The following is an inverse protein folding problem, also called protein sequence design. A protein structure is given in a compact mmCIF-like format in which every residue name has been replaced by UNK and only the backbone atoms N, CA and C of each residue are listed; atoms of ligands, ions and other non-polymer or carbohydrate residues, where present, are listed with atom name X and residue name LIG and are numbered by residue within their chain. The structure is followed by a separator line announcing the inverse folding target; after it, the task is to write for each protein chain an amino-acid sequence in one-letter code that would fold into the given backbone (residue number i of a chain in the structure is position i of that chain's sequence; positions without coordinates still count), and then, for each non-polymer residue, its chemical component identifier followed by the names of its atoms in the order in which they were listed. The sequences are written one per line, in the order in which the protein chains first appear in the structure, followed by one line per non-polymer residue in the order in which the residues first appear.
data_IF_208890789451
#
_entry.id   IF_208890789451
#
_cell.length_a   1.000
_cell.length_b   1.000
_cell.length_c   1.000
_cell.angle_alpha   90.00
_cell.angle_beta   90.00
_cell.angle_gamma   90.00
#
_symmetry.space_group_name_H-M   'P 1'
#
loop_
_entity.id
_entity.type
_entity.pdbx_description
1 polymer ?
#
# COMPACT_ATOMS: atom_id res chain seq x y z
N UNK A 1 8.10 6.38 16.91
CA UNK A 1 6.97 6.27 16.86
C UNK A 1 6.49 6.07 15.15
N UNK A 2 7.33 6.51 14.31
CA UNK A 2 6.70 6.51 13.08
C UNK A 2 6.88 4.67 12.35
N UNK A 3 8.02 4.04 12.83
CA UNK A 3 7.82 2.60 12.64
C UNK A 3 6.53 1.88 12.59
N UNK A 4 5.94 1.79 13.76
CA UNK A 4 4.48 1.35 13.46
C UNK A 4 3.69 1.07 12.73
N UNK A 5 3.99 3.21 12.32
CA UNK A 5 3.04 3.60 11.44
C UNK A 5 2.97 3.20 10.29
N UNK A 6 4.13 3.03 9.33
CA UNK A 6 4.82 2.40 8.41
C UNK A 6 4.35 0.69 8.16
N UNK A 7 5.00 0.63 9.48
CA UNK A 7 3.95 -1.21 9.16
C UNK A 7 2.45 -1.29 9.18
N UNK A 8 2.34 -1.13 9.69
CA UNK A 8 0.33 -0.83 9.65
C UNK A 8 0.25 -0.90 8.06
N UNK A 9 0.22 -0.07 7.38
CA UNK A 9 0.06 0.00 6.18
C UNK A 9 0.79 -0.98 4.87
N UNK A 10 1.84 -1.17 5.44
CA UNK A 10 2.38 -2.65 4.95
C UNK A 10 1.86 -3.94 5.31
N UNK A 11 1.26 -3.79 6.15
CA UNK A 11 0.32 -5.17 6.79
C UNK A 11 -0.97 -5.14 5.88
N UNK A 12 -1.53 -3.98 5.34
CA UNK A 12 -2.79 -3.64 4.33
C UNK A 12 -2.21 -4.33 2.85
N UNK A 13 -0.71 -3.82 2.76
CA UNK A 13 -0.13 -4.28 1.55
C UNK A 13 -0.31 -5.59 1.24
N UNK A 14 0.65 -6.23 2.43
CA UNK A 14 0.44 -7.55 2.35
C UNK A 14 -0.66 -9.21 2.00
N UNK A 15 -1.69 -8.49 2.12
CA UNK A 15 -2.54 -9.32 1.82
C UNK A 15 -2.89 -9.53 0.37
N UNK A 16 -2.91 -10.56 -0.09
CA UNK A 16 -2.19 -11.50 -1.46
C UNK A 16 -1.02 -11.21 -2.29
N UNK A 17 -0.07 -10.61 -0.73
CA UNK A 17 1.29 -10.73 -1.71
C UNK A 17 1.99 -11.49 -1.33
N UNK A 18 3.02 -12.67 -2.20
CA UNK A 18 3.43 -13.81 -1.86
C UNK A 18 4.88 -13.87 -0.96
N UNK A 19 5.62 -11.99 -1.18
CA UNK A 19 6.56 -12.40 -0.31
C UNK A 19 6.45 -11.75 1.18
N UNK A 20 7.17 -11.53 2.22
CA UNK A 20 7.04 -11.14 3.06
C UNK A 20 7.75 -9.58 3.99
N UNK A 21 6.38 -9.20 2.84
CA UNK A 21 7.13 -7.52 3.00
C UNK A 21 6.61 -6.82 4.43
N UNK A 22 6.10 -7.34 5.13
CA UNK A 22 5.62 -7.02 6.39
C UNK A 22 7.44 -7.28 7.30
N UNK A 23 7.87 -8.53 7.42
CA UNK A 23 9.19 -8.90 7.78
C UNK A 23 10.17 -7.60 7.31
N UNK A 24 10.05 -7.45 6.24
CA UNK A 24 11.28 -6.13 5.21
C UNK A 24 11.31 -4.87 6.56
N UNK A 25 10.14 -4.90 6.88
CA UNK A 25 10.10 -3.41 7.56
C UNK A 25 9.88 -3.58 8.86
N UNK A 26 9.86 -4.97 9.54
CA UNK A 26 10.26 -4.79 11.06
C UNK A 26 11.69 -4.63 11.38
N UNK A 27 11.67 -3.98 12.68
CA UNK A 27 12.83 -3.31 13.29
C UNK A 27 14.32 -4.56 13.30
N UNK A 28 13.70 -6.07 13.27
CA UNK A 28 14.92 -7.05 12.63
C UNK A 28 15.22 -6.85 11.29
N UNK A 29 14.36 -6.42 10.06
CA UNK A 29 14.43 -6.24 9.07
C UNK A 29 15.78 -5.68 8.56
N UNK A 30 16.90 -6.95 8.15
CA UNK A 30 18.25 -6.35 7.79
C UNK A 30 18.34 -5.63 5.95
N UNK A 31 17.31 -5.39 5.19
CA UNK A 31 16.65 -5.03 4.08
C UNK A 31 17.10 -3.69 4.17
N UNK A 32 18.00 -2.94 2.74
CA UNK A 32 18.14 -1.91 2.43
C UNK A 32 16.90 -1.20 1.94
N UNK A 33 17.54 -0.17 2.06
CA UNK A 33 16.30 0.92 1.38
C UNK A 33 15.69 0.53 -0.10
N UNK A 34 16.63 0.32 -0.67
CA UNK A 34 16.88 0.24 -2.52
C UNK A 34 15.91 -1.28 -2.01
N UNK A 35 15.91 -2.16 -1.16
CA UNK A 35 15.27 -4.00 -1.47
C UNK A 35 13.94 -3.66 -0.83
N UNK A 36 13.90 -2.55 -0.20
CA UNK A 36 12.27 -2.22 0.40
C UNK A 36 11.00 -1.03 -0.94
N UNK A 37 12.07 -0.66 -1.58
CA UNK A 37 11.45 0.07 -2.51
C UNK A 37 10.93 -0.83 -3.49
N UNK A 38 11.99 -1.94 -3.82
CA UNK A 38 12.05 -3.31 -4.98
C UNK A 38 10.81 -3.70 -4.82
N UNK A 39 10.54 -4.38 -3.05
CA UNK A 39 9.35 -5.34 -2.99
C UNK A 39 8.21 -4.22 -2.93
N UNK A 40 7.68 -2.57 -2.09
CA UNK A 40 7.04 -2.06 -2.44
C UNK A 40 6.44 -1.87 -3.83
N UNK A 41 7.34 -1.89 -5.10
CA UNK A 41 7.02 -1.44 -5.96
C UNK A 41 6.88 -2.97 -6.75
N UNK A 42 7.40 -4.67 -6.52
CA UNK A 42 6.33 -5.41 -6.97
C UNK A 42 4.73 -5.64 -6.12
N UNK A 43 4.80 -5.28 -5.01
CA UNK A 43 3.07 -5.14 -4.99
C UNK A 43 2.51 -4.70 -5.09
N UNK A 44 3.06 -2.97 -5.13
CA UNK A 44 1.98 -2.63 -6.04
C UNK A 44 1.55 -2.77 -7.77
N UNK A 45 2.47 -3.38 -8.11
CA UNK A 45 2.56 -4.06 -9.45
C UNK A 45 1.54 -5.27 -9.66
N UNK A 46 1.40 -6.08 -8.76
CA UNK A 46 0.92 -7.36 -8.77
C UNK A 46 -0.93 -6.44 -8.22
N UNK A 47 -0.90 -6.06 -7.26
CA UNK A 47 -2.08 -5.45 -6.86
C UNK A 47 -2.83 -4.99 -7.93
N UNK A 48 -2.46 -3.47 -9.02
CA UNK A 48 -2.85 -3.42 -9.97
C UNK A 48 -3.12 -4.09 -11.18
N UNK A 49 -2.45 -5.06 -11.46
CA UNK A 49 -2.75 -6.13 -12.45
C UNK A 49 -3.70 -7.12 -11.73
N UNK A 50 -4.15 -7.27 -10.57
CA UNK A 50 -4.92 -7.94 -9.97
C UNK A 50 -6.27 -7.37 -10.00
N UNK A 51 -6.24 -5.97 -9.53
CA UNK A 51 -7.61 -5.19 -9.97
C UNK A 51 -7.78 -5.22 -11.08
N UNK A 52 -6.89 -5.01 -12.58
CA UNK A 52 -7.50 -4.88 -13.83
C UNK A 52 -7.89 -6.14 -14.21
N UNK A 53 -7.29 -7.36 -13.96
CA UNK A 53 -7.97 -8.79 -14.48
C UNK A 53 -9.55 -8.65 -13.50
N UNK A 54 -9.23 -8.55 -12.39
CA UNK A 54 -10.64 -8.39 -11.72
C UNK A 54 -11.89 -8.15 -12.69
N UNK A 55 -11.25 -5.84 -12.93
CA UNK A 55 -12.21 -5.86 -13.59
C UNK A 55 -12.56 -5.84 -15.30
N UNK A 56 -11.73 -6.70 -15.77
CA UNK A 56 -11.81 -7.70 -17.37
C UNK A 56 -12.68 -9.00 -16.94
N UNK A 57 -12.67 -9.54 -15.95
CA UNK A 57 -13.28 -10.81 -15.66
C UNK A 57 -15.20 -10.22 -14.79
N UNK A 58 -15.32 -8.77 -14.76
CA UNK A 58 -16.72 -8.91 -13.97
C UNK A 58 -17.13 -7.85 -15.38
N UNK A 59 -16.66 -7.95 -16.67
CA UNK A 59 -17.26 -7.41 -17.84
C UNK A 59 -17.18 -5.67 -17.78
N UNK A 60 -15.55 -5.29 -17.63
CA UNK A 60 -15.36 -3.89 -16.80
C UNK A 60 -16.26 -3.03 -15.83
N UNK A 61 -17.10 -4.00 -15.19
CA UNK A 61 -17.42 -3.48 -14.08
C UNK A 61 -16.87 -3.50 -12.68
N UNK A 62 -17.02 -2.34 -11.91
CA UNK A 62 -16.31 -2.17 -10.65
C UNK A 62 -16.79 -3.26 -9.14
N UNK A 63 -16.50 -3.96 -8.81
CA UNK A 63 -16.45 -4.96 -7.87
C UNK A 63 -16.31 -4.75 -6.47
N UNK A 64 -16.61 -4.75 -5.44
CA UNK A 64 -16.13 -5.21 -4.35
C UNK A 64 -14.14 -5.26 -4.29
N UNK A 65 -13.95 -6.65 -4.53
CA UNK A 65 -12.60 -7.49 -4.76
C UNK A 65 -12.02 -6.17 -5.29
N UNK A 66 -12.22 -5.75 -6.68
CA UNK A 66 -11.35 -4.77 -7.79
C UNK A 66 -11.09 -3.55 -6.96
N UNK A 67 -11.80 -3.07 -6.66
CA UNK A 67 -11.64 -2.14 -5.62
C UNK A 67 -10.88 -2.47 -4.14
N UNK A 68 -10.56 -3.36 -3.61
CA UNK A 68 -9.67 -3.57 -2.80
C UNK A 68 -8.42 -3.77 -3.08
N UNK A 69 -8.04 -4.63 -4.47
CA UNK A 69 -6.64 -4.28 -4.90
C UNK A 69 -6.30 -3.50 -5.58
N UNK A 70 -7.11 -2.55 -6.13
CA UNK A 70 -7.25 -1.24 -6.01
C UNK A 70 -6.67 -0.04 -5.46
N UNK A 71 -6.88 -0.49 -4.28
CA UNK A 71 -6.50 0.31 -2.84
C UNK A 71 -5.77 -0.07 -2.08
N UNK A 72 -5.32 -1.38 -2.71
CA UNK A 72 -3.77 -1.84 -2.38
C UNK A 72 -2.75 -1.45 -2.54
N UNK A 73 -2.87 -0.97 -4.35
CA UNK A 73 -2.25 -0.86 -4.71
C UNK A 73 -1.44 0.82 -4.89
N UNK A 74 -2.61 1.90 -4.76
CA UNK A 74 -2.82 2.84 -4.48
C UNK A 74 -1.72 3.02 -2.74
N UNK A 75 -2.16 2.34 -2.32
CA UNK A 75 -1.67 2.01 -0.63
C UNK A 75 -0.20 1.79 -0.69
N UNK A 76 0.19 0.90 -1.57
CA UNK A 76 1.36 0.49 -1.94
C UNK A 76 2.40 1.88 -2.58
N UNK A 77 2.04 2.89 -3.44
CA UNK A 77 1.79 3.90 -4.07
C UNK A 77 2.70 4.71 -3.13
N UNK A 78 1.46 5.22 -2.35
CA UNK A 78 2.03 6.04 -1.19
C UNK A 78 3.14 5.56 0.05
N UNK A 79 3.62 4.16 -0.71
CA UNK A 79 4.32 3.50 0.76
C UNK A 79 5.88 3.92 -0.09
N UNK A 80 5.76 3.76 -1.31
CA UNK A 80 7.08 3.89 -2.46
C UNK A 80 7.11 5.02 -2.08
N UNK A 81 6.37 6.09 -2.27
CA UNK A 81 6.13 7.70 -2.35
C UNK A 81 7.10 8.29 -0.94
N UNK A 82 6.62 7.47 0.07
CA UNK A 82 7.19 7.58 1.70
C UNK A 82 8.69 7.43 1.52
N UNK A 83 9.09 6.43 0.76
CA UNK A 83 10.50 5.93 0.94
C UNK A 83 11.57 6.59 0.28
N UNK A 84 11.08 7.55 -0.47
CA UNK A 84 11.36 8.08 -2.07
C UNK A 84 11.74 9.81 -1.76
N UNK A 85 10.67 10.39 -0.76
CA UNK A 85 10.45 11.64 -0.42
C UNK A 85 9.28 12.31 -0.71
N UNK A 86 8.57 11.29 -1.50
CA UNK A 86 7.58 12.08 -2.43
C UNK A 86 6.02 11.91 -1.57
N UNK A 87 5.83 11.69 -0.46
CA UNK A 87 4.37 10.89 -0.11
C UNK A 87 3.46 11.92 -0.10
N UNK A 88 3.41 13.49 -0.25
CA UNK A 88 2.92 14.29 0.36
C UNK A 88 1.50 14.32 -0.92
N UNK A 89 2.22 13.74 -2.19
CA UNK A 89 1.53 13.69 -3.41
C UNK A 89 0.93 12.89 -3.55
N UNK A 90 0.81 12.06 -2.81
CA UNK A 90 0.00 10.58 -3.09
C UNK A 90 -0.75 10.62 -1.73
N UNK A 91 -1.00 11.08 -0.81
CA UNK A 91 -1.84 11.40 0.48
C UNK A 91 -2.91 11.43 0.68
N UNK A 92 -3.87 11.97 0.05
CA UNK A 92 -5.31 11.93 -0.51
C UNK A 92 -5.88 10.91 -1.00
N UNK A 93 -4.73 10.39 -2.54
CA UNK A 93 -5.08 8.76 -2.81
C UNK A 93 -5.29 7.68 -1.92
N UNK A 94 -4.24 7.73 -0.86
CA UNK A 94 -3.81 6.61 0.62
C UNK A 94 -4.94 7.13 1.06
N UNK A 95 -5.54 7.97 1.75
CA UNK A 95 -6.96 8.04 2.27
C UNK A 95 -7.57 7.38 1.86
N UNK A 96 -8.20 8.28 0.22
CA UNK A 96 -9.46 6.99 -0.44
C UNK A 96 -9.12 5.36 -0.11
N UNK A 97 -7.42 4.98 -0.15
CA UNK A 97 -7.86 3.53 -0.30
C UNK A 97 -8.29 3.30 0.99
N UNK A 98 -7.33 3.94 2.16
CA UNK A 98 -8.14 3.68 3.52
C UNK A 98 -9.43 3.52 3.73
N UNK A 99 -9.90 4.10 3.40
CA UNK A 99 -11.46 4.24 3.46
C UNK A 99 -11.87 3.22 2.11
N UNK A 100 -11.33 2.60 1.32
CA UNK A 100 -12.20 1.79 0.78
C UNK A 100 -11.40 0.19 1.17
N UNK A 101 -10.25 0.25 1.84
CA UNK A 101 -10.31 -0.82 2.99
C UNK A 101 -11.41 -0.64 3.99
N UNK A 102 -12.24 -0.35 4.37
CA UNK A 102 -12.70 -0.02 5.58
C UNK A 102 -12.01 0.55 6.60
N UNK A 103 -10.67 0.83 6.57
CA UNK A 103 -9.66 1.25 7.66
C UNK A 103 -9.90 3.01 7.95
N UNK A 104 -11.51 3.27 7.97
CA UNK A 104 -11.42 5.05 8.27
C UNK A 104 -11.22 5.58 9.51
N UNK A 105 -10.85 4.62 10.48
CA UNK A 105 -10.30 5.13 11.90
C UNK A 105 -8.48 5.04 11.45
N UNK A 106 -8.30 4.48 10.53
CA UNK A 106 -6.36 4.77 10.36
C UNK A 106 -6.11 5.77 9.46
N UNK A 107 -6.80 6.65 8.81
CA UNK A 107 -6.33 7.65 7.83
C UNK A 107 -5.50 8.59 8.31
N UNK A 108 -5.53 8.95 10.02
CA UNK A 108 -4.07 9.76 10.39
C UNK A 108 -3.03 9.04 10.00
N UNK A 109 -3.00 8.08 10.02
CA UNK A 109 -1.53 7.62 9.96
C UNK A 109 -1.22 7.69 8.46
N UNK A 110 -1.83 7.95 7.68
CA UNK A 110 -1.51 8.38 6.36
C UNK A 110 -1.00 10.34 6.09
N UNK A 111 -1.77 10.87 6.85
CA UNK A 111 -1.55 11.93 7.21
C UNK A 111 -0.37 12.36 8.09
N UNK A 112 0.04 11.32 8.87
CA UNK A 112 0.84 11.70 9.78
C UNK A 112 2.52 11.16 9.05
N UNK A 113 2.35 10.51 7.99
CA UNK A 113 3.88 10.04 7.06
C UNK A 113 3.85 11.31 6.35
N UNK A 114 2.67 11.36 5.59
CA UNK A 114 2.88 12.67 4.67
C UNK A 114 3.03 14.16 5.41
N UNK A 115 3.60 14.28 6.09
CA UNK A 115 4.23 15.57 6.80
C UNK A 115 5.87 15.28 7.60
N UNK A 116 6.05 13.86 7.06
CA UNK A 116 7.40 13.32 7.85
C UNK A 116 8.53 13.49 6.95
#
# INVERSE_FOLDING_TARGET
MVKNKLLRLVELIQEDFPEDLVNAFKSSGNLSLAKRIALVSEARALHQGRSEILWLQAGKKRTAEERRAAAQAELAAFVFAYLTGDAEEYADSAIEAMRTLGRHGEVDLVKSLARC
#
